data_IF_665763803339
#
_entry.id   IF_665763803339
#
_cell.length_a   1.000
_cell.length_b   1.000
_cell.length_c   1.000
_cell.angle_alpha   90.00
_cell.angle_beta   90.00
_cell.angle_gamma   90.00
#
_symmetry.space_group_name_H-M   'P 1'
#
loop_
_entity.id
_entity.type
_entity.pdbx_description
1 polymer ?
#
# COMPACT_ATOMS: atom_id res chain seq x y z
N UNK A 1 -4.42 -14.24 9.67
CA UNK A 1 -3.66 -15.00 8.40
C UNK A 1 -3.50 -13.72 7.62
N UNK A 2 -2.97 -14.35 6.51
CA UNK A 2 -2.06 -13.34 5.28
C UNK A 2 -3.14 -13.46 4.05
N UNK A 3 -3.64 -12.46 3.31
CA UNK A 3 -3.97 -12.23 2.03
C UNK A 3 -3.68 -11.22 1.39
N UNK A 4 -3.81 -11.48 -0.08
CA UNK A 4 -3.75 -10.68 -0.96
C UNK A 4 -4.51 -10.07 -1.67
N UNK A 5 -4.38 -8.96 -2.56
CA UNK A 5 -5.81 -8.25 -2.81
C UNK A 5 -5.14 -8.25 -4.77
N UNK A 6 -5.38 -8.39 -5.99
CA UNK A 6 -5.22 -7.98 -7.17
C UNK A 6 -6.11 -6.60 -7.48
N UNK A 7 -5.25 -5.84 -7.86
CA UNK A 7 -6.49 -4.59 -8.90
C UNK A 7 -5.28 -4.25 -9.91
N UNK A 8 -6.09 -4.20 -10.93
CA UNK A 8 -5.77 -3.54 -12.31
C UNK A 8 -5.52 -2.02 -12.32
N UNK A 9 -4.50 -1.47 -13.34
CA UNK A 9 -4.14 -0.14 -12.58
C UNK A 9 -3.51 -0.02 -14.35
N UNK A 10 -4.39 0.86 -14.49
CA UNK A 10 -3.97 1.97 -16.05
C UNK A 10 -3.30 3.22 -16.02
N UNK A 11 -1.94 2.79 -15.61
CA UNK A 11 -0.83 4.36 -15.83
C UNK A 11 0.48 3.47 -15.68
N UNK A 12 1.29 4.41 -15.73
CA UNK A 12 2.79 4.26 -15.81
C UNK A 12 3.50 3.39 -14.89
N UNK A 13 4.54 2.85 -14.79
CA UNK A 13 5.10 1.64 -13.40
C UNK A 13 5.39 3.19 -13.09
N UNK A 14 6.21 4.29 -13.24
CA UNK A 14 6.93 5.40 -12.73
C UNK A 14 5.62 5.82 -11.42
N UNK A 15 4.65 6.32 -12.48
CA UNK A 15 3.46 7.20 -11.54
C UNK A 15 3.07 6.14 -10.79
N UNK A 16 2.89 4.81 -10.68
CA UNK A 16 2.47 4.62 -9.59
C UNK A 16 3.03 3.56 -8.51
N UNK A 17 4.54 3.54 -8.80
CA UNK A 17 5.55 3.15 -7.59
C UNK A 17 5.80 4.48 -6.97
N UNK A 18 5.90 5.98 -7.85
CA UNK A 18 5.51 7.04 -6.34
C UNK A 18 4.61 7.21 -5.53
N UNK A 19 3.25 6.71 -5.83
CA UNK A 19 2.54 6.85 -5.33
C UNK A 19 2.14 5.45 -4.31
N UNK A 20 3.32 4.71 -4.11
CA UNK A 20 3.65 3.51 -3.20
C UNK A 20 4.68 3.87 -2.24
N UNK A 21 5.91 4.62 -2.70
CA UNK A 21 6.82 4.90 -2.12
C UNK A 21 7.17 6.30 -1.54
N UNK A 22 6.37 7.35 -1.53
CA UNK A 22 6.88 8.55 -1.59
C UNK A 22 5.96 9.07 -0.24
N UNK A 23 6.58 10.01 0.36
CA UNK A 23 5.67 10.61 1.95
C UNK A 23 4.42 11.51 1.33
N UNK A 24 4.85 11.71 -0.05
CA UNK A 24 3.49 12.81 -0.56
C UNK A 24 2.89 11.94 -1.47
N UNK A 25 3.34 10.65 -1.97
CA UNK A 25 2.15 10.04 -2.64
C UNK A 25 1.23 8.98 -1.62
N UNK A 26 1.80 8.40 -0.42
CA UNK A 26 1.05 7.81 0.60
C UNK A 26 -0.03 8.36 1.04
N UNK A 27 0.34 9.58 0.87
CA UNK A 27 -0.61 10.59 1.94
C UNK A 27 -1.80 11.69 0.76
N UNK A 28 -1.66 11.38 -0.24
CA UNK A 28 -2.48 11.49 -1.03
C UNK A 28 -3.86 10.28 -1.30
N UNK A 29 -3.27 9.42 -0.79
CA UNK A 29 -4.86 7.68 -1.24
C UNK A 29 -4.24 7.18 -0.04
N UNK A 30 -3.26 6.57 0.42
CA UNK A 30 -2.95 5.84 1.30
C UNK A 30 -3.63 6.13 3.07
N UNK A 31 -3.50 7.39 3.78
CA UNK A 31 -3.29 8.04 5.19
C UNK A 31 -3.75 9.02 4.18
N UNK A 32 -4.08 9.98 5.79
CA UNK A 32 -4.21 11.46 5.86
C UNK A 32 -2.79 12.18 5.78
N UNK A 33 -2.13 11.78 6.56
CA UNK A 33 -0.85 11.86 6.47
C UNK A 33 0.17 11.24 6.89
N UNK A 34 1.54 11.53 6.19
CA UNK A 34 2.84 10.43 6.12
C UNK A 34 3.94 11.06 6.60
N UNK A 35 4.82 10.99 7.87
CA UNK A 35 5.62 11.20 8.23
C UNK A 35 7.16 10.33 8.16
N UNK A 36 8.30 10.62 8.20
CA UNK A 36 9.20 9.44 8.78
C UNK A 36 10.16 10.38 9.84
N UNK A 37 10.77 9.82 10.57
CA UNK A 37 11.76 10.51 11.74
C UNK A 37 13.02 10.42 11.29
N UNK A 38 13.70 10.46 12.39
CA UNK A 38 15.31 10.67 11.65
C UNK A 38 15.40 8.98 11.90
N UNK A 39 15.23 8.30 12.57
CA UNK A 39 15.41 7.19 13.01
C UNK A 39 14.98 5.71 11.42
N UNK A 40 14.33 6.44 10.45
CA UNK A 40 13.29 6.45 9.91
C UNK A 40 12.12 5.00 9.97
N UNK A 41 11.63 5.48 11.41
CA UNK A 41 9.87 5.00 11.56
C UNK A 41 9.03 5.90 10.64
N UNK A 42 7.98 5.42 9.92
CA UNK A 42 6.90 6.05 9.57
C UNK A 42 6.07 6.06 10.20
N UNK A 43 5.22 7.33 10.70
CA UNK A 43 4.17 7.48 11.18
C UNK A 43 2.47 7.84 9.94
N UNK A 44 1.99 6.60 10.24
CA UNK A 44 0.66 6.82 9.34
C UNK A 44 -0.68 7.30 9.84
N UNK A 45 -0.77 8.69 9.63
CA UNK A 45 -2.09 8.98 10.34
C UNK A 45 -3.41 9.39 9.25
N UNK A 46 -4.31 8.10 10.17
CA UNK A 46 -5.73 8.65 9.39
C UNK A 46 -6.72 9.54 10.81
N UNK A 47 -7.51 10.07 10.61
CA UNK A 47 -9.08 10.83 11.24
C UNK A 47 -9.16 10.07 12.28
N UNK A 48 -8.56 10.46 13.64
CA UNK A 48 -8.82 9.70 15.27
C UNK A 48 -7.70 8.38 15.48
N UNK A 49 -6.56 7.99 14.45
CA UNK A 49 -6.01 6.97 14.81
C UNK A 49 -4.51 7.29 13.88
N UNK A 50 -3.49 6.74 14.35
CA UNK A 50 -1.88 6.66 13.72
C UNK A 50 -1.51 5.47 13.97
N UNK A 51 -0.52 4.93 13.15
CA UNK A 51 0.20 3.68 13.21
C UNK A 51 1.56 3.96 12.70
N UNK A 52 2.86 3.46 13.16
CA UNK A 52 4.19 3.59 13.02
C UNK A 52 4.26 2.13 12.37
N UNK A 53 5.18 2.18 11.25
CA UNK A 53 5.91 1.11 10.97
C UNK A 53 7.18 1.09 10.27
N UNK A 54 7.82 0.04 9.74
CA UNK A 54 9.32 0.18 9.24
C UNK A 54 9.37 0.40 7.77
N UNK A 55 10.12 0.82 6.68
CA UNK A 55 10.37 0.23 5.67
C UNK A 55 11.31 -0.87 5.42
N UNK A 56 10.90 -2.20 5.37
CA UNK A 56 11.73 -3.11 5.34
C UNK A 56 11.84 -3.71 4.22
N UNK A 57 11.64 -3.31 3.14
CA UNK A 57 11.86 -3.65 1.75
C UNK A 57 11.61 -2.72 0.65
N UNK A 58 12.46 -2.39 -0.26
CA UNK A 58 11.45 -1.73 -1.34
C UNK A 58 12.80 -1.77 -2.54
N UNK A 59 11.74 -1.84 -3.70
CA UNK A 59 12.72 -2.07 -4.88
C UNK A 59 12.40 -0.97 -5.86
N UNK A 60 12.76 -0.31 -6.46
CA UNK A 60 12.27 0.72 -7.38
C UNK A 60 11.75 -0.13 -8.94
N UNK A 61 10.39 0.44 -8.87
CA UNK A 61 8.71 -0.06 -9.77
C UNK A 61 8.82 -1.28 -9.45
N UNK A 62 9.47 -2.05 -8.27
CA UNK A 62 8.82 -3.04 -8.17
C UNK A 62 7.64 -3.44 -6.85
N UNK A 63 8.45 -3.14 -5.85
CA UNK A 63 7.78 -3.13 -4.39
C UNK A 63 8.03 -2.40 -3.27
N UNK A 64 7.52 -2.41 -2.64
CA UNK A 64 7.83 -1.65 -0.97
C UNK A 64 7.06 -2.08 0.06
N UNK A 65 7.68 -2.41 1.26
CA UNK A 65 7.09 -3.32 2.19
C UNK A 65 7.18 -2.64 3.43
N UNK A 66 6.23 -2.69 4.42
CA UNK A 66 6.24 -1.65 5.43
C UNK A 66 6.22 -2.45 6.63
N UNK A 67 6.93 -2.88 8.05
CA UNK A 67 6.17 -3.78 9.00
C UNK A 67 5.56 -2.75 9.86
N UNK A 68 5.19 -3.15 10.59
CA UNK A 68 4.29 -2.62 11.75
C UNK A 68 4.91 -2.83 12.81
N UNK A 69 5.61 -1.77 13.41
CA UNK A 69 5.78 -1.67 15.07
C UNK A 69 5.42 -2.60 16.35
N UNK A 70 3.76 -2.08 16.33
CA UNK A 70 3.02 -3.25 17.14
C UNK A 70 2.97 -4.62 17.04
N UNK A 71 3.41 -5.11 15.51
CA UNK A 71 3.46 -6.92 16.01
C UNK A 71 4.82 -7.21 14.86
N UNK A 72 5.25 -8.23 15.28
CA UNK A 72 6.47 -8.91 15.14
C UNK A 72 6.78 -9.72 13.97
N UNK A 73 5.18 -10.02 12.87
CA UNK A 73 5.32 -10.65 12.07
C UNK A 73 4.39 -9.81 10.98
N UNK A 74 2.88 -8.84 11.60
CA UNK A 74 2.75 -8.22 9.99
C UNK A 74 3.12 -7.31 9.86
N UNK A 75 2.47 -7.09 7.98
CA UNK A 75 3.68 -6.11 7.51
C UNK A 75 2.36 -6.18 6.36
N UNK A 76 2.28 -4.95 5.83
CA UNK A 76 1.67 -4.94 4.14
C UNK A 76 2.62 -4.17 3.21
N UNK A 77 2.22 -4.94 1.91
CA UNK A 77 3.25 -4.41 1.05
C UNK A 77 2.58 -4.18 -0.56
N UNK A 78 3.05 -3.29 -0.94
CA UNK A 78 2.65 -3.09 -2.45
C UNK A 78 3.26 -3.50 -3.95
N UNK A 79 3.22 -5.04 -4.09
CA UNK A 79 3.76 -5.50 -5.05
C UNK A 79 3.16 -4.72 -6.61
N UNK A 80 3.77 -4.63 -7.64
CA UNK A 80 3.92 -4.26 -8.65
C UNK A 80 4.03 -5.31 -9.73
N UNK A 81 2.98 -5.89 -10.44
CA UNK A 81 3.24 -7.18 -11.40
C UNK A 81 3.17 -6.64 -13.23
N UNK A 82 4.30 -7.23 -13.76
CA UNK A 82 3.54 -6.88 -15.39
C UNK A 82 2.96 -8.11 -16.01
N UNK A 83 2.40 -8.01 -16.92
CA UNK A 83 1.59 -9.25 -17.14
C UNK A 83 2.91 -9.15 -18.67
N UNK A 84 3.78 -10.41 -19.03
CA UNK A 84 4.45 -10.62 -19.53
C UNK A 84 3.96 -10.04 -21.73
N UNK A 85 2.71 -10.86 -21.38
CA UNK A 85 2.13 -10.62 -22.84
C UNK A 85 1.48 -9.91 -23.30
N UNK A 86 0.99 -9.17 -22.38
CA UNK A 86 0.13 -7.86 -22.38
C UNK A 86 0.74 -6.26 -22.03
N UNK A 87 1.81 -6.41 -21.30
CA UNK A 87 2.73 -5.29 -20.64
C UNK A 87 1.04 -5.02 -19.62
N UNK A 88 0.25 -5.73 -19.23
CA UNK A 88 -0.58 -4.73 -18.27
C UNK A 88 0.05 -4.72 -17.16
N UNK A 89 -1.02 -3.65 -16.00
CA UNK A 89 -0.29 -3.54 -14.53
C UNK A 89 -1.15 -4.19 -14.05
N UNK A 90 -0.62 -4.80 -13.04
CA UNK A 90 -1.76 -5.15 -11.76
C UNK A 90 -0.60 -4.10 -10.50
N UNK A 91 -1.80 -4.14 -9.23
CA UNK A 91 -1.37 -3.78 -8.04
C UNK A 91 -1.48 -4.70 -7.12
N UNK A 92 -1.10 -5.57 -6.43
CA UNK A 92 -1.07 -6.48 -5.19
C UNK A 92 -0.82 -5.92 -4.24
N UNK A 93 -1.44 -5.62 -3.16
CA UNK A 93 -1.90 -5.49 -1.94
C UNK A 93 -1.83 -7.11 -1.42
N UNK A 94 -0.79 -6.85 -0.19
CA UNK A 94 -0.39 -7.87 0.88
C UNK A 94 -0.74 -7.43 2.48
N UNK A 95 -1.64 -8.04 3.02
CA UNK A 95 -1.66 -7.46 4.20
C UNK A 95 -2.29 -8.54 5.00
N UNK A 96 -2.98 -8.32 6.27
CA UNK A 96 -3.24 -9.40 7.19
C UNK A 96 -4.22 -9.01 7.87
N UNK A 97 -4.88 -9.99 8.78
CA UNK A 97 -6.39 -9.80 9.65
C UNK A 97 -6.38 -10.93 10.35
N UNK A 98 -7.20 -10.54 11.25
CA UNK A 98 -6.94 -11.98 12.35
C UNK A 98 -8.15 -12.82 11.98
N UNK A 99 -9.02 -12.57 11.41
CA UNK A 99 -10.48 -13.79 11.12
C UNK A 99 -10.74 -12.98 9.41
N UNK A 100 -11.83 -14.09 9.25
CA UNK A 100 -12.61 -13.89 7.87
C UNK A 100 -13.35 -12.57 8.03
N UNK A 101 -14.14 -12.53 9.22
CA UNK A 101 -14.88 -10.99 9.37
C UNK A 101 -14.12 -9.58 9.20
N UNK A 102 -12.76 -9.41 10.17
CA UNK A 102 -11.92 -8.41 10.04
C UNK A 102 -10.84 -8.35 8.54
N UNK A 103 -11.25 -9.42 7.54
CA UNK A 103 -10.54 -9.07 5.95
C UNK A 103 -11.67 -9.19 5.19
N UNK A 104 -12.94 -9.09 5.47
CA UNK A 104 -14.42 -8.77 4.38
C UNK A 104 -14.05 -7.20 4.80
N UNK A 105 -14.03 -6.61 6.50
CA UNK A 105 -14.13 -5.47 6.51
C UNK A 105 -12.39 -4.50 5.93
N UNK A 106 -11.42 -5.23 6.48
CA UNK A 106 -10.45 -4.79 5.44
C UNK A 106 -10.34 -4.74 3.90
N UNK A 107 -10.84 -5.52 3.06
CA UNK A 107 -11.00 -5.72 1.95
C UNK A 107 -11.83 -4.15 1.12
N UNK A 108 -12.61 -4.11 2.29
CA UNK A 108 -13.79 -3.46 1.14
C UNK A 108 -13.19 -1.67 1.37
N UNK A 109 -12.37 -1.21 2.75
CA UNK A 109 -11.79 -0.26 3.15
C UNK A 109 -10.70 -0.30 1.98
N UNK A 110 -9.55 -1.04 1.56
CA UNK A 110 -8.77 -1.59 0.81
C UNK A 110 -9.42 -1.26 -0.73
N UNK A 111 -10.75 -1.39 -1.10
CA UNK A 111 -11.13 -1.42 -2.48
C UNK A 111 -11.67 0.32 -2.21
N UNK A 112 -12.01 0.79 -1.48
CA UNK A 112 -12.01 2.43 -1.45
C UNK A 112 -10.61 3.33 -1.69
N UNK A 113 -9.59 2.85 -0.92
CA UNK A 113 -8.44 3.22 -1.12
C UNK A 113 -7.93 3.05 -2.74
N UNK A 114 -7.83 2.21 -2.84
CA UNK A 114 -7.49 1.82 -3.78
C UNK A 114 -8.37 2.51 -5.41
N UNK A 115 -9.21 2.72 -5.16
CA UNK A 115 -10.55 3.46 -6.23
C UNK A 115 -9.80 4.99 -6.39
N UNK A 116 -9.65 5.55 -4.61
CA UNK A 116 -8.77 6.65 -4.86
C UNK A 116 -7.96 7.27 -5.37
N UNK A 117 -6.93 5.79 -5.25
CA UNK A 117 -5.67 5.88 -5.83
C UNK A 117 -5.57 5.72 -7.40
N UNK A 118 -6.65 5.09 -7.87
CA UNK A 118 -6.64 4.84 -9.27
C UNK A 118 -6.87 6.37 -9.66
N UNK A 119 -8.25 7.08 -9.03
CA UNK A 119 -8.62 8.16 -9.38
C UNK A 119 -7.43 9.44 -9.46
N UNK A 120 -6.73 9.30 -8.35
CA UNK A 120 -5.75 10.13 -9.07
C UNK A 120 -4.56 10.39 -10.02
N UNK A 121 -4.22 9.05 -10.23
CA UNK A 121 -2.99 8.48 -11.49
C UNK A 121 -4.15 8.84 -12.40
N UNK A 122 -5.29 8.89 -12.70
CA UNK A 122 -5.86 8.94 -13.89
C UNK A 122 -6.30 7.58 -14.59
N UNK A 123 -6.11 6.47 -13.73
CA UNK A 123 -6.42 5.09 -14.10
C UNK A 123 -7.88 4.78 -14.07
#
# INVERSE_FOLDING_TARGET
MKYELEYPINSSINILYERLSTLSGLSEWFADDVNVDREGVYTFAWEGSEQQANLVSKKKNDHVRFKWLDSDEEYFEFLIQVDELTNDISLIVTDFADDEDDKEDAVQLWDLQIDNLKHIIGS
#
